data_IF_844389062499
#
_entry.id   IF_844389062499
#
_cell.length_a   1.000
_cell.length_b   1.000
_cell.length_c   1.000
_cell.angle_alpha   90.00
_cell.angle_beta   90.00
_cell.angle_gamma   90.00
#
_symmetry.space_group_name_H-M   'P 1'
#
loop_
_entity.id
_entity.type
_entity.pdbx_description
1 polymer ?
#
# COMPACT_ATOMS: atom_id res chain seq x y z
N UNK A 1 -64.53 -32.06 -50.36
CA UNK A 1 -63.25 -32.15 -50.49
C UNK A 1 -62.07 -31.97 -50.81
N UNK A 2 -60.90 -31.56 -50.36
CA UNK A 2 -59.64 -30.24 -50.77
C UNK A 2 -59.81 -29.14 -50.21
N UNK A 3 -58.61 -28.58 -49.50
CA UNK A 3 -57.61 -28.73 -49.30
C UNK A 3 -57.43 -28.07 -47.98
N UNK A 4 -56.90 -28.66 -47.10
CA UNK A 4 -56.18 -27.85 -45.93
C UNK A 4 -54.55 -28.14 -46.24
N UNK A 5 -54.02 -26.89 -46.62
CA UNK A 5 -52.18 -26.82 -46.14
C UNK A 5 -51.75 -26.54 -45.02
N UNK A 6 -50.93 -27.24 -44.95
CA UNK A 6 -50.47 -27.21 -43.76
C UNK A 6 -48.55 -26.51 -43.99
N UNK A 7 -48.55 -25.24 -43.06
CA UNK A 7 -47.79 -24.29 -43.16
C UNK A 7 -47.16 -24.77 -42.46
N UNK A 8 -46.08 -25.89 -42.13
CA UNK A 8 -45.16 -26.17 -41.02
C UNK A 8 -44.01 -24.72 -41.61
N UNK A 9 -44.11 -24.14 -40.25
CA UNK A 9 -43.03 -23.27 -39.62
C UNK A 9 -41.63 -23.88 -39.56
N UNK A 10 -40.96 -23.90 -39.94
CA UNK A 10 -39.27 -24.11 -39.67
C UNK A 10 -39.05 -23.18 -39.10
N UNK A 11 -39.03 -23.12 -37.80
CA UNK A 11 -37.95 -22.47 -36.93
C UNK A 11 -36.39 -22.67 -37.11
N UNK A 12 -35.76 -22.40 -37.98
CA UNK A 12 -34.23 -22.65 -38.10
C UNK A 12 -33.97 -21.75 -37.03
N UNK A 13 -33.30 -22.39 -35.86
CA UNK A 13 -32.32 -21.74 -35.25
C UNK A 13 -31.22 -21.97 -36.26
N UNK A 14 -30.78 -20.94 -36.68
CA UNK A 14 -29.53 -21.04 -37.27
C UNK A 14 -28.11 -21.20 -35.93
N UNK A 15 -28.22 -22.22 -35.51
CA UNK A 15 -26.43 -22.36 -34.33
C UNK A 15 -25.36 -21.75 -35.84
N UNK A 16 -24.87 -20.36 -35.79
CA UNK A 16 -23.90 -20.49 -36.12
C UNK A 16 -22.43 -21.10 -35.91
N UNK A 17 -21.80 -22.47 -36.52
CA UNK A 17 -21.32 -22.81 -35.93
C UNK A 17 -19.59 -22.21 -35.63
N UNK A 18 -19.21 -21.63 -34.74
CA UNK A 18 -17.79 -21.13 -34.43
C UNK A 18 -16.91 -22.17 -34.92
N UNK A 19 -16.32 -21.63 -35.83
CA UNK A 19 -14.73 -22.87 -35.77
C UNK A 19 -13.78 -22.08 -35.06
N UNK A 20 -12.61 -23.36 -34.35
CA UNK A 20 -11.54 -22.71 -33.69
C UNK A 20 -10.71 -22.50 -34.74
N UNK A 21 -10.17 -21.52 -34.52
CA UNK A 21 -9.25 -20.85 -35.18
C UNK A 21 -7.68 -20.65 -34.88
N UNK A 22 -6.57 -20.70 -35.30
CA UNK A 22 -5.54 -20.54 -34.62
C UNK A 22 -4.68 -19.09 -35.64
N UNK A 23 -3.88 -18.31 -35.04
CA UNK A 23 -3.36 -17.52 -35.45
C UNK A 23 -1.66 -17.18 -35.28
N UNK A 24 -1.17 -17.45 -36.09
CA UNK A 24 0.72 -17.31 -35.54
C UNK A 24 1.72 -16.12 -35.91
N UNK A 25 2.12 -15.46 -35.17
CA UNK A 25 3.02 -14.38 -35.53
C UNK A 25 4.42 -14.36 -35.02
N UNK A 26 6.02 -14.48 -35.91
CA UNK A 26 7.27 -14.85 -35.18
C UNK A 26 7.71 -13.26 -35.66
N UNK A 27 8.32 -13.25 -34.29
CA UNK A 27 9.28 -12.21 -34.03
C UNK A 27 10.68 -12.63 -34.02
N UNK A 28 11.53 -11.77 -35.11
CA UNK A 28 12.86 -12.46 -35.27
C UNK A 28 13.45 -13.30 -35.47
N UNK A 29 14.23 -14.13 -35.15
CA UNK A 29 14.38 -15.64 -35.89
C UNK A 29 14.31 -16.94 -34.57
N UNK A 30 13.39 -16.61 -33.97
CA UNK A 30 13.43 -17.50 -32.59
C UNK A 30 11.97 -17.65 -31.77
N UNK A 31 11.55 -16.63 -32.23
CA UNK A 31 10.58 -16.01 -31.21
C UNK A 31 9.16 -16.33 -31.93
N UNK A 32 7.88 -17.67 -31.22
CA UNK A 32 7.04 -17.64 -31.87
C UNK A 32 5.82 -17.30 -31.12
N UNK A 33 4.76 -16.24 -31.76
CA UNK A 33 3.05 -16.09 -30.78
C UNK A 33 2.19 -16.88 -31.43
N UNK A 34 1.91 -18.09 -30.58
CA UNK A 34 0.22 -18.40 -31.16
C UNK A 34 -0.23 -18.02 -30.45
N UNK A 35 -1.72 -17.57 -30.98
CA UNK A 35 -2.92 -17.26 -30.48
C UNK A 35 -4.14 -18.36 -30.86
N UNK A 36 -4.64 -19.41 -30.12
CA UNK A 36 -5.73 -20.02 -30.08
C UNK A 36 -6.91 -19.55 -29.59
N UNK A 37 -8.06 -19.69 -30.71
CA UNK A 37 -9.35 -19.11 -30.47
C UNK A 37 -10.81 -19.18 -30.95
N UNK A 38 -11.67 -19.37 -30.50
CA UNK A 38 -12.64 -18.85 -31.48
C UNK A 38 -13.34 -17.52 -31.97
N UNK A 39 -13.91 -17.07 -33.25
CA UNK A 39 -13.79 -16.74 -33.94
C UNK A 39 -14.87 -16.77 -34.98
N UNK A 40 -16.40 -15.54 -35.24
CA UNK A 40 -17.24 -15.23 -36.45
C UNK A 40 -16.47 -15.23 -37.63
N UNK A 41 -17.08 -14.98 -38.90
CA UNK A 41 -16.45 -14.69 -40.05
C UNK A 41 -16.20 -13.45 -40.34
N UNK A 42 -16.52 -12.72 -39.41
CA UNK A 42 -16.35 -11.21 -39.65
C UNK A 42 -15.46 -10.48 -38.42
N UNK A 43 -14.37 -9.88 -38.88
CA UNK A 43 -13.43 -8.65 -38.30
C UNK A 43 -13.17 -8.55 -36.76
N UNK A 44 -11.94 -9.81 -36.58
CA UNK A 44 -11.39 -9.77 -35.53
C UNK A 44 -11.77 -9.58 -34.20
N UNK A 45 -13.36 -9.99 -33.77
CA UNK A 45 -13.88 -9.86 -32.27
C UNK A 45 -13.88 -11.40 -32.05
N UNK A 46 -12.82 -11.73 -30.97
CA UNK A 46 -12.88 -12.70 -30.05
C UNK A 46 -14.09 -13.18 -29.66
N UNK A 47 -14.59 -14.36 -29.88
CA UNK A 47 -15.89 -15.24 -28.61
C UNK A 47 -15.33 -16.22 -28.54
N UNK A 48 -15.59 -17.06 -26.97
CA UNK A 48 -15.58 -17.89 -26.37
C UNK A 48 -14.07 -18.55 -26.15
N UNK A 49 -13.09 -19.41 -26.23
CA UNK A 49 -12.30 -20.07 -25.71
C UNK A 49 -10.97 -18.84 -26.33
N UNK A 50 -10.05 -19.06 -25.49
CA UNK A 50 -9.13 -17.68 -25.78
C UNK A 50 -7.54 -18.52 -25.06
N UNK A 51 -6.27 -18.79 -26.10
CA UNK A 51 -5.12 -19.02 -25.23
C UNK A 51 -4.58 -18.23 -26.11
N UNK A 52 -2.99 -17.48 -25.49
CA UNK A 52 -1.81 -17.09 -25.91
C UNK A 52 -0.68 -17.78 -25.32
N UNK A 53 -0.07 -18.19 -26.61
CA UNK A 53 1.26 -18.73 -26.02
C UNK A 53 2.16 -18.23 -26.98
N UNK A 54 3.95 -18.08 -25.85
CA UNK A 54 4.89 -17.15 -26.68
C UNK A 54 5.94 -18.30 -26.45
N UNK A 55 6.70 -18.35 -27.48
CA UNK A 55 7.59 -19.98 -27.20
C UNK A 55 7.03 -21.14 -27.26
N UNK A 56 6.06 -21.76 -27.15
CA UNK A 56 4.87 -22.62 -26.72
C UNK A 56 4.95 -22.54 -25.05
N UNK A 57 5.29 -21.64 -24.38
CA UNK A 57 4.92 -21.46 -22.82
C UNK A 57 3.32 -20.64 -23.28
N UNK A 58 2.00 -21.35 -22.42
CA UNK A 58 1.24 -20.88 -22.50
C UNK A 58 1.10 -19.43 -21.54
N UNK A 59 0.58 -18.53 -22.00
CA UNK A 59 0.55 -16.91 -21.24
C UNK A 59 -0.39 -16.71 -20.50
N UNK A 60 -1.83 -16.73 -21.37
CA UNK A 60 -3.66 -16.23 -21.04
C UNK A 60 -4.25 -17.56 -21.42
N UNK A 61 -5.17 -18.11 -20.24
CA UNK A 61 -5.94 -18.55 -20.69
C UNK A 61 -7.55 -18.17 -19.93
N UNK A 62 -8.14 -17.96 -20.75
CA UNK A 62 -9.58 -17.84 -20.47
C UNK A 62 -10.59 -17.30 -21.67
N UNK A 63 -11.62 -16.64 -21.78
CA UNK A 63 -12.76 -16.43 -22.69
C UNK A 63 -13.28 -14.98 -23.25
N UNK A 64 -13.09 -14.84 -24.59
CA UNK A 64 -14.47 -13.36 -24.68
C UNK A 64 -15.44 -13.58 -25.16
N UNK A 65 -16.23 -12.73 -24.62
CA UNK A 65 -17.49 -12.46 -24.80
C UNK A 65 -17.80 -11.07 -25.68
N UNK A 66 -18.07 -11.20 -27.22
CA UNK A 66 -18.03 -10.13 -28.06
C UNK A 66 -17.03 -9.30 -28.14
N UNK A 67 -15.88 -10.19 -28.21
CA UNK A 67 -15.05 -9.00 -27.93
C UNK A 67 -14.06 -8.37 -26.85
N UNK A 68 -14.88 -8.98 -25.38
CA UNK A 68 -14.72 -8.37 -24.15
C UNK A 68 -14.06 -9.44 -23.06
N UNK A 69 -13.09 -9.28 -22.41
CA UNK A 69 -12.53 -10.83 -21.62
C UNK A 69 -13.99 -10.98 -20.52
N UNK A 70 -14.54 -11.83 -20.25
CA UNK A 70 -15.66 -12.83 -20.14
C UNK A 70 -15.05 -14.35 -19.47
N UNK A 71 -15.53 -14.46 -18.25
CA UNK A 71 -15.35 -15.48 -17.10
C UNK A 71 -14.29 -15.11 -16.47
N UNK A 72 -14.19 -16.67 -16.31
CA UNK A 72 -12.72 -17.26 -15.78
C UNK A 72 -11.33 -17.16 -16.68
N UNK A 73 -10.15 -16.20 -15.91
CA UNK A 73 -8.98 -15.68 -16.80
C UNK A 73 -7.81 -16.36 -15.84
N UNK A 74 -6.96 -16.91 -16.31
CA UNK A 74 -5.98 -17.40 -15.81
C UNK A 74 -4.11 -16.22 -16.63
N UNK A 75 -3.23 -15.94 -16.05
CA UNK A 75 -2.50 -15.33 -16.51
C UNK A 75 -0.93 -16.25 -15.85
N UNK A 76 -0.13 -16.54 -16.73
CA UNK A 76 1.22 -17.24 -16.36
C UNK A 76 2.21 -15.85 -16.53
N UNK A 77 3.32 -16.27 -15.95
CA UNK A 77 4.75 -15.98 -16.57
C UNK A 77 5.33 -16.43 -17.75
N UNK A 78 6.98 -16.10 -18.39
CA UNK A 78 7.25 -16.41 -19.31
C UNK A 78 8.21 -17.59 -18.95
N UNK A 79 8.18 -18.72 -17.39
CA UNK A 79 8.58 -19.55 -17.15
C UNK A 79 7.31 -20.74 -17.42
N UNK A 80 5.83 -20.03 -17.42
CA UNK A 80 4.29 -20.95 -17.74
C UNK A 80 4.18 -21.24 -16.41
N UNK A 81 4.54 -20.21 -15.31
CA UNK A 81 4.07 -20.41 -13.78
C UNK A 81 2.79 -19.11 -13.91
N UNK A 82 1.89 -19.98 -12.79
CA UNK A 82 0.54 -19.31 -12.53
C UNK A 82 1.03 -17.77 -11.99
N UNK A 83 0.77 -16.74 -12.48
CA UNK A 83 1.06 -15.33 -11.70
C UNK A 83 -0.23 -14.87 -10.91
N UNK A 84 -1.52 -14.76 -12.03
CA UNK A 84 -2.97 -14.46 -11.08
C UNK A 84 -3.81 -15.00 -12.30
N UNK A 85 -4.86 -15.13 -11.26
CA UNK A 85 -6.65 -15.89 -12.33
C UNK A 85 -7.47 -14.95 -11.17
N UNK A 86 -8.51 -14.97 -12.28
CA UNK A 86 -9.97 -14.03 -11.76
C UNK A 86 -10.94 -13.91 -12.41
N UNK A 87 -11.74 -13.06 -12.19
CA UNK A 87 -12.70 -13.44 -13.19
C UNK A 87 -13.10 -12.08 -14.06
N UNK A 88 -13.44 -11.70 -14.99
CA UNK A 88 -13.99 -10.75 -15.77
C UNK A 88 -15.74 -10.96 -16.00
N UNK A 89 -16.41 -9.71 -16.40
CA UNK A 89 -17.56 -9.65 -16.57
C UNK A 89 -17.33 -8.54 -17.59
N UNK A 90 -17.73 -8.46 -19.15
CA UNK A 90 -17.97 -7.23 -19.87
C UNK A 90 -16.66 -6.44 -19.99
N UNK A 91 -15.02 -7.52 -19.47
CA UNK A 91 -14.09 -7.21 -20.07
C UNK A 91 -13.81 -5.64 -18.64
N UNK A 92 -14.27 -6.10 -17.78
CA UNK A 92 -14.00 -5.67 -16.15
C UNK A 92 -13.54 -6.40 -15.12
N UNK A 93 -12.39 -6.46 -14.42
CA UNK A 93 -12.35 -7.46 -13.22
C UNK A 93 -14.06 -7.22 -12.39
N UNK A 94 -14.26 -8.33 -11.76
CA UNK A 94 -15.14 -8.90 -11.60
C UNK A 94 -14.80 -9.85 -10.25
N UNK A 95 -15.39 -9.85 -9.40
CA UNK A 95 -15.44 -11.02 -8.33
C UNK A 95 -13.96 -11.33 -7.40
N UNK A 96 -13.55 -12.36 -7.31
CA UNK A 96 -12.33 -12.60 -6.20
C UNK A 96 -10.98 -12.66 -7.21
N UNK A 97 -10.14 -12.09 -7.15
CA UNK A 97 -8.88 -12.08 -8.17
C UNK A 97 -7.23 -12.72 -7.09
N UNK A 98 -6.73 -13.84 -7.37
CA UNK A 98 -6.07 -14.49 -6.60
C UNK A 98 -4.38 -14.51 -7.00
N UNK A 99 -3.49 -14.13 -6.75
CA UNK A 99 -2.31 -13.63 -6.95
C UNK A 99 -1.24 -14.63 -6.79
N UNK A 100 -0.62 -14.95 -6.96
CA UNK A 100 0.88 -16.11 -6.25
C UNK A 100 2.06 -15.31 -6.53
N UNK A 101 2.56 -16.00 -5.47
CA UNK A 101 4.23 -15.77 -5.52
C UNK A 101 5.05 -17.49 -5.17
N UNK A 102 5.65 -17.50 -5.65
CA UNK A 102 6.37 -19.03 -5.39
C UNK A 102 5.14 -20.16 -5.58
N UNK A 103 4.70 -20.19 -5.95
CA UNK A 103 3.21 -21.04 -6.59
C UNK A 103 2.48 -21.16 -5.55
N UNK A 104 2.04 -20.36 -4.27
CA UNK A 104 1.50 -20.07 -2.91
C UNK A 104 0.63 -19.20 -3.44
N UNK A 105 -0.46 -18.76 -2.85
CA UNK A 105 -1.06 -17.74 -2.59
C UNK A 105 -0.83 -16.73 -1.80
N UNK A 106 -0.49 -15.41 -2.16
CA UNK A 106 0.14 -14.12 -2.21
C UNK A 106 -0.80 -13.20 -1.29
N UNK A 107 -1.85 -12.99 -2.44
CA UNK A 107 -3.11 -12.24 -1.86
C UNK A 107 -4.33 -12.44 -3.08
N UNK A 108 -5.35 -12.29 -2.19
CA UNK A 108 -6.66 -12.35 -2.79
C UNK A 108 -7.31 -10.64 -2.67
N UNK A 109 -7.80 -10.52 -3.89
CA UNK A 109 -8.45 -8.71 -4.06
C UNK A 109 -9.86 -9.24 -4.45
N UNK A 110 -11.09 -8.72 -4.37
CA UNK A 110 -11.91 -8.45 -4.67
C UNK A 110 -12.23 -7.19 -5.32
N UNK A 111 -12.92 -7.28 -6.89
CA UNK A 111 -13.45 -6.27 -7.31
C UNK A 111 -15.01 -6.32 -7.92
N UNK A 112 -15.64 -5.32 -8.56
CA UNK A 112 -16.63 -4.69 -8.73
C UNK A 112 -16.43 -3.59 -9.51
N UNK A 113 -16.38 -4.16 -11.21
CA UNK A 113 -16.50 -3.46 -12.35
C UNK A 113 -14.90 -2.53 -11.81
N UNK A 114 -13.78 -3.02 -12.20
CA UNK A 114 -12.78 -2.55 -12.19
C UNK A 114 -12.16 -1.71 -10.40
N UNK A 115 -13.33 -1.39 -9.73
CA UNK A 115 -13.26 -1.27 -8.55
C UNK A 115 -13.19 -2.71 -7.36
N UNK A 116 -12.09 -1.96 -6.13
CA UNK A 116 -11.73 -2.83 -5.26
C UNK A 116 -13.45 -2.94 -4.42
N UNK A 117 -13.76 -4.12 -4.29
CA UNK A 117 -14.96 -4.21 -3.47
C UNK A 117 -15.06 -5.50 -2.57
N UNK A 118 -15.21 -5.73 -1.24
CA UNK A 118 -15.18 -6.29 -0.36
C UNK A 118 -13.74 -6.43 0.22
N UNK A 119 -13.17 -7.58 -0.02
CA UNK A 119 -11.69 -7.89 1.00
C UNK A 119 -10.82 -8.11 0.25
N UNK A 120 -9.68 -7.64 0.89
CA UNK A 120 -8.56 -7.55 0.41
C UNK A 120 -7.66 -8.35 1.27
N UNK A 121 -6.90 -9.41 0.74
CA UNK A 121 -6.13 -10.46 1.79
C UNK A 121 -5.06 -11.06 1.48
N UNK A 122 -3.80 -10.43 2.47
CA UNK A 122 -2.43 -10.87 1.96
C UNK A 122 -2.23 -11.76 2.99
N UNK A 123 -1.22 -12.91 2.68
CA UNK A 123 -0.44 -13.63 3.22
C UNK A 123 1.19 -13.52 3.05
N UNK A 124 1.28 -14.09 4.55
CA UNK A 124 3.09 -14.18 4.74
C UNK A 124 2.99 -15.61 3.69
N UNK A 125 4.99 -16.11 3.40
CA UNK A 125 5.26 -16.07 2.35
C UNK A 125 5.03 -18.32 3.40
N UNK A 126 4.55 -18.29 4.24
CA UNK A 126 4.01 -19.61 4.99
C UNK A 126 2.78 -19.77 5.20
N UNK A 127 2.14 -18.79 4.01
CA UNK A 127 0.54 -18.65 3.61
C UNK A 127 -0.45 -18.57 4.71
N UNK A 128 0.35 -17.92 5.81
CA UNK A 128 -0.34 -17.24 7.11
C UNK A 128 -1.37 -15.63 6.65
N UNK A 129 -1.93 -15.79 6.84
CA UNK A 129 -2.80 -14.29 7.02
C UNK A 129 -2.04 -12.92 7.26
N UNK A 130 -1.07 -12.04 6.65
CA UNK A 130 -0.89 -10.99 6.95
C UNK A 130 -1.64 -9.96 7.75
N UNK A 131 -2.98 -9.61 6.43
CA UNK A 131 -3.60 -8.93 6.57
C UNK A 131 -5.09 -9.10 6.15
N UNK A 132 -5.98 -8.50 6.33
CA UNK A 132 -7.86 -7.91 5.99
C UNK A 132 -8.19 -7.23 5.91
N UNK A 133 -7.96 -6.28 4.73
CA UNK A 133 -7.94 -5.03 4.76
C UNK A 133 -9.98 -4.84 3.94
N UNK A 134 -10.97 -4.27 4.38
CA UNK A 134 -12.24 -4.66 3.61
C UNK A 134 -12.58 -2.98 2.97
N UNK A 135 -12.57 -2.66 1.45
CA UNK A 135 -13.39 -2.08 0.91
C UNK A 135 -14.81 -2.23 0.32
N UNK A 136 -15.10 -0.55 -0.01
CA UNK A 136 -16.70 -0.11 -0.85
C UNK A 136 -16.16 0.34 -1.76
N UNK A 137 -16.19 0.34 -3.31
CA UNK A 137 -16.72 1.25 -4.13
C UNK A 137 -15.02 2.16 -4.11
N UNK A 138 -13.96 1.28 -3.86
CA UNK A 138 -12.83 1.47 -3.73
C UNK A 138 -12.31 2.34 -2.68
N UNK A 139 -12.93 2.47 -1.80
CA UNK A 139 -12.63 3.31 -0.36
C UNK A 139 -12.47 1.95 0.60
N UNK A 140 -11.66 2.15 1.94
CA UNK A 140 -11.56 1.14 2.75
C UNK A 140 -12.92 1.42 3.77
N UNK A 141 -13.71 0.13 4.13
CA UNK A 141 -14.87 0.57 4.90
C UNK A 141 -15.12 -0.91 5.53
N UNK A 142 -15.47 -0.94 7.03
CA UNK A 142 -15.48 -1.24 7.90
C UNK A 142 -14.31 -1.93 8.47
N UNK A 143 -14.43 -3.59 8.90
CA UNK A 143 -13.16 -3.68 9.65
C UNK A 143 -12.11 -4.34 8.76
N UNK A 144 -10.94 -3.66 9.68
CA UNK A 144 -9.35 -4.33 8.86
C UNK A 144 -8.67 -4.49 9.95
N UNK A 145 -7.69 -5.96 9.83
CA UNK A 145 -7.26 -6.49 10.93
C UNK A 145 -5.37 -6.80 10.09
N UNK A 146 -4.42 -6.59 11.08
CA UNK A 146 -3.03 -7.01 10.64
C UNK A 146 -2.93 -8.35 11.46
N UNK A 147 -1.99 -9.00 11.20
CA UNK A 147 -1.89 -10.03 12.01
C UNK A 147 0.17 -10.72 12.38
N UNK A 148 0.43 -10.92 13.54
CA UNK A 148 2.00 -11.31 13.54
C UNK A 148 1.97 -12.48 12.93
N UNK A 149 2.91 -13.48 12.47
CA UNK A 149 3.18 -15.09 12.09
C UNK A 149 2.56 -15.86 13.16
N UNK A 150 2.72 -15.56 14.13
CA UNK A 150 2.49 -16.21 15.30
C UNK A 150 0.35 -16.37 15.16
N UNK A 151 0.05 -15.55 14.12
CA UNK A 151 -1.36 -15.56 13.79
C UNK A 151 -2.30 -14.72 14.80
N UNK A 152 -1.77 -13.88 16.16
CA UNK A 152 -2.32 -13.36 17.05
C UNK A 152 -2.65 -11.81 16.04
N UNK A 153 -3.42 -11.20 16.62
CA UNK A 153 -3.69 -9.86 16.05
C UNK A 153 -2.74 -8.82 16.56
N UNK A 154 -2.31 -8.19 15.57
CA UNK A 154 -1.01 -6.92 15.64
C UNK A 154 -1.93 -5.65 16.25
N UNK A 155 -3.10 -5.60 14.90
CA UNK A 155 -3.57 -3.94 14.97
C UNK A 155 -5.04 -4.95 14.05
N UNK A 156 -6.03 -4.31 15.05
CA UNK A 156 -7.59 -3.79 14.18
C UNK A 156 -7.87 -2.76 14.34
N UNK A 157 -8.70 -2.12 13.28
CA UNK A 157 -9.28 -0.76 13.15
C UNK A 157 -10.42 -1.00 12.34
N UNK A 158 -11.45 -0.28 12.28
CA UNK A 158 -12.45 0.50 11.41
C UNK A 158 -12.37 1.59 10.82
N UNK A 159 -13.01 1.01 9.27
CA UNK A 159 -12.92 2.06 8.07
C UNK A 159 -14.42 2.60 8.09
N UNK A 160 -14.41 4.06 8.04
CA UNK A 160 -15.72 4.51 7.41
C UNK A 160 -15.43 5.57 6.13
N UNK A 161 -15.39 4.99 4.79
CA UNK A 161 -15.16 5.93 3.51
C UNK A 161 -13.93 6.09 3.51
N UNK A 162 -12.91 5.55 4.11
CA UNK A 162 -11.29 5.80 3.72
C UNK A 162 -10.92 6.03 5.20
N UNK A 163 -11.69 6.57 5.86
CA UNK A 163 -11.30 7.28 7.05
C UNK A 163 -11.37 6.69 8.14
N UNK A 164 -10.53 6.60 9.23
CA UNK A 164 -10.29 5.86 10.18
C UNK A 164 -11.46 6.22 11.12
N UNK A 165 -12.31 5.50 11.87
CA UNK A 165 -13.41 5.74 12.64
C UNK A 165 -13.60 4.76 14.03
N UNK A 166 -13.94 5.11 14.99
CA UNK A 166 -14.16 3.96 15.98
C UNK A 166 -13.15 3.71 16.83
N UNK A 167 -12.75 2.60 17.86
CA UNK A 167 -11.70 1.91 18.17
C UNK A 167 -10.50 1.65 17.14
N UNK A 168 -9.02 1.70 17.41
CA UNK A 168 -8.07 1.45 17.26
C UNK A 168 -7.25 0.37 18.06
N UNK A 169 -6.96 -0.53 17.96
CA UNK A 169 -6.17 -1.52 18.77
C UNK A 169 -4.84 -1.82 18.06
N UNK A 170 -4.08 -2.02 18.80
CA UNK A 170 -2.57 -2.43 18.59
C UNK A 170 -2.61 -3.47 20.02
N UNK A 171 -1.42 -4.63 19.39
CA UNK A 171 -1.57 -5.89 20.22
C UNK A 171 -0.26 -6.30 20.49
N UNK A 172 0.43 -6.60 21.57
CA UNK A 172 1.45 -7.39 21.79
C UNK A 172 1.14 -8.41 20.88
N UNK A 173 2.24 -9.73 20.10
CA UNK A 173 2.54 -10.77 19.85
C UNK A 173 2.01 -11.75 20.58
N UNK A 174 1.65 -11.51 22.32
CA UNK A 174 1.38 -12.59 22.76
C UNK A 174 0.16 -12.32 23.19
N UNK A 175 -0.65 -11.60 22.49
CA UNK A 175 -2.39 -10.94 21.96
C UNK A 175 -2.54 -9.95 23.23
N UNK A 176 -2.08 -9.62 24.27
CA UNK A 176 -2.40 -8.53 25.11
C UNK A 176 -2.63 -7.09 24.42
N UNK A 177 -3.63 -6.49 24.58
CA UNK A 177 -3.64 -5.20 24.37
C UNK A 177 -2.00 -4.18 24.63
N UNK A 178 -2.00 -3.33 23.45
CA UNK A 178 -0.72 -3.05 23.74
C UNK A 178 -1.12 -1.02 24.06
N UNK A 179 -2.32 -1.06 22.36
CA UNK A 179 -2.92 0.32 22.79
C UNK A 179 -4.02 0.30 22.60
N UNK A 180 -5.22 1.02 22.57
CA UNK A 180 -6.47 1.57 22.36
C UNK A 180 -6.98 3.39 21.82
N UNK A 181 -7.48 3.50 21.19
CA UNK A 181 -7.55 4.53 20.46
C UNK A 181 -8.85 4.88 20.17
N UNK A 182 -9.62 6.02 20.21
CA UNK A 182 -10.67 6.23 19.48
C UNK A 182 -10.34 7.35 18.85
N UNK A 183 -10.85 7.34 17.63
CA UNK A 183 -10.88 8.27 16.61
C UNK A 183 -12.16 8.50 15.79
N UNK A 184 -12.45 9.16 15.01
CA UNK A 184 -13.60 9.85 14.88
C UNK A 184 -13.28 10.69 13.40
N UNK A 185 -13.40 10.88 12.37
CA UNK A 185 -12.91 11.29 11.05
C UNK A 185 -11.93 11.18 10.75
N UNK A 186 -11.07 9.78 10.91
CA UNK A 186 -9.39 9.88 10.42
C UNK A 186 -8.47 10.61 11.43
N UNK A 187 -9.23 10.95 12.61
CA UNK A 187 -8.14 12.21 13.74
C UNK A 187 -8.43 11.06 15.37
N UNK A 188 -7.41 10.79 16.24
CA UNK A 188 -8.18 10.38 17.22
C UNK A 188 -8.62 11.76 17.91
N UNK A 189 -9.82 11.02 18.68
CA UNK A 189 -11.04 11.80 19.71
C UNK A 189 -12.05 10.86 20.54
N UNK A 190 -11.72 11.56 21.96
CA UNK A 190 -11.66 10.66 22.71
C UNK A 190 -10.55 10.29 23.26
N UNK A 191 -10.70 8.90 24.40
CA UNK A 191 -9.34 8.68 25.36
C UNK A 191 -8.30 7.56 24.56
N UNK A 192 -7.34 7.45 24.98
CA UNK A 192 -6.19 6.47 24.62
C UNK A 192 -5.81 5.77 25.29
N UNK A 193 -6.26 5.02 25.77
CA UNK A 193 -4.73 3.89 26.55
C UNK A 193 -3.84 3.15 25.97
N UNK A 194 -2.92 3.26 26.59
CA UNK A 194 -1.59 2.69 26.23
C UNK A 194 -1.10 1.31 27.95
N UNK A 195 -0.42 0.28 27.47
CA UNK A 195 -0.24 -0.62 28.34
C UNK A 195 0.65 -1.15 28.00
N UNK A 196 1.50 -1.51 29.34
CA UNK A 196 2.99 -2.76 28.88
C UNK A 196 2.41 -4.22 28.70
N UNK A 197 3.18 -5.00 28.17
CA UNK A 197 3.47 -5.90 27.74
C UNK A 197 2.76 -6.97 28.78
N UNK A 198 3.03 -7.06 30.18
CA UNK A 198 1.90 -7.30 31.04
C UNK A 198 0.51 -7.21 31.42
N UNK A 199 -0.03 -6.00 30.38
CA UNK A 199 -1.11 -5.33 30.18
C UNK A 199 -1.71 -4.79 31.73
N UNK A 200 -1.07 -3.83 32.67
CA UNK A 200 -1.14 -2.95 33.05
C UNK A 200 -0.82 -1.19 32.29
N UNK A 201 -1.82 -0.59 32.71
CA UNK A 201 -1.70 0.60 32.12
C UNK A 201 -0.73 1.53 32.72
N UNK A 202 -0.03 2.04 31.28
CA UNK A 202 0.75 2.92 31.47
C UNK A 202 0.86 4.46 31.11
N UNK A 203 -0.09 4.40 30.47
CA UNK A 203 -1.00 5.79 29.74
C UNK A 203 -2.00 6.02 29.40
N UNK A 204 -2.92 7.52 30.18
CA UNK A 204 -4.09 7.35 29.52
C UNK A 204 -4.07 8.74 28.60
N UNK A 205 -4.40 9.40 27.73
CA UNK A 205 -4.28 10.81 26.99
C UNK A 205 -5.94 10.77 26.87
N UNK A 206 -6.16 11.87 26.55
CA UNK A 206 -7.54 12.34 25.96
C UNK A 206 -7.04 13.37 24.75
N UNK A 207 -7.96 12.97 23.85
CA UNK A 207 -8.05 14.03 22.16
C UNK A 207 -9.26 14.05 21.94
N UNK A 208 -9.06 15.57 20.81
CA UNK A 208 -10.32 16.40 20.92
C UNK A 208 -9.69 16.76 19.38
N UNK A 209 -10.42 16.47 18.10
CA UNK A 209 -10.38 16.45 16.71
C UNK A 209 -8.51 16.04 16.59
N UNK A 210 -8.37 15.64 16.91
CA UNK A 210 -6.56 14.89 16.86
C UNK A 210 -5.81 16.20 17.48
N UNK A 211 -6.03 17.11 18.55
CA UNK A 211 -5.53 17.50 20.02
C UNK A 211 -5.18 16.78 20.67
N UNK A 212 -4.31 17.08 21.29
CA UNK A 212 -3.80 16.54 22.18
C UNK A 212 -4.38 17.27 23.38
N UNK A 213 -5.71 17.07 24.56
CA UNK A 213 -6.26 17.73 25.60
C UNK A 213 -5.52 17.25 26.63
N UNK A 214 -5.43 16.21 27.41
CA UNK A 214 -5.04 15.51 28.61
C UNK A 214 -4.42 14.84 28.58
N UNK A 215 -3.07 14.76 29.61
CA UNK A 215 -2.72 13.45 29.84
C UNK A 215 -3.49 13.00 31.70
N UNK A 216 -3.90 11.91 32.02
CA UNK A 216 -5.07 11.82 33.10
C UNK A 216 -3.61 10.87 33.72
N UNK A 217 -3.08 9.65 33.35
CA UNK A 217 -2.33 9.43 33.75
C UNK A 217 -0.97 8.58 33.25
N UNK A 218 0.33 8.87 33.42
CA UNK A 218 1.34 8.12 33.29
C UNK A 218 1.99 7.62 34.06
N UNK A 219 2.51 6.15 34.31
CA UNK A 219 2.80 5.65 35.19
C UNK A 219 4.23 4.19 34.90
N UNK A 220 4.88 3.85 36.06
CA UNK A 220 5.92 2.61 35.01
C UNK A 220 5.50 1.44 35.71
N UNK A 221 5.23 0.21 35.42
CA UNK A 221 5.28 -1.01 35.33
C UNK A 221 4.63 -1.53 36.47
N UNK A 222 5.14 -0.81 38.02
CA UNK A 222 4.92 -0.55 39.16
C UNK A 222 3.76 0.01 39.62
N UNK A 223 3.22 0.67 38.77
CA UNK A 223 1.89 2.02 38.99
C UNK A 223 1.99 3.10 39.77
N UNK A 224 3.82 3.33 39.98
CA UNK A 224 4.41 4.42 40.35
C UNK A 224 3.55 5.88 39.21
N UNK A 225 3.35 6.82 39.78
CA UNK A 225 3.43 7.74 38.74
C UNK A 225 4.58 8.94 38.14
N UNK A 226 5.07 9.08 36.79
CA UNK A 226 6.09 9.20 36.05
C UNK A 226 5.48 11.03 35.95
N UNK A 227 5.60 11.82 37.16
CA UNK A 227 6.24 13.63 37.43
C UNK A 227 6.42 14.14 36.38
N UNK A 228 6.81 13.82 34.93
CA UNK A 228 7.52 14.23 34.24
C UNK A 228 7.09 14.75 32.79
N UNK A 229 5.79 14.73 32.58
CA UNK A 229 4.70 15.12 31.89
C UNK A 229 3.56 15.81 32.68
N UNK A 230 3.02 16.93 32.13
CA UNK A 230 1.80 17.44 32.36
C UNK A 230 1.34 18.25 31.16
N UNK A 231 0.12 17.72 30.83
CA UNK A 231 -0.72 18.34 30.00
C UNK A 231 -2.29 18.57 30.19
N UNK A 232 -2.90 19.72 30.30
CA UNK A 232 -4.16 20.16 30.76
C UNK A 232 -4.67 21.19 29.55
N UNK A 233 -5.81 21.02 29.07
CA UNK A 233 -6.74 22.23 28.43
C UNK A 233 -5.92 22.31 27.43
N UNK A 234 -5.25 20.74 27.09
CA UNK A 234 -4.21 21.26 25.73
C UNK A 234 -3.06 22.20 25.81
N UNK A 235 -2.40 22.50 26.97
CA UNK A 235 -1.03 23.26 27.21
C UNK A 235 -0.38 22.56 28.27
N UNK A 236 0.73 22.50 28.02
CA UNK A 236 1.85 21.87 29.12
C UNK A 236 3.29 20.95 28.40
N UNK A 237 3.17 20.07 28.68
CA UNK A 237 4.73 19.70 28.66
C UNK A 237 4.49 18.22 28.68
N UNK A 238 5.16 17.33 27.33
CA UNK A 238 4.53 16.15 27.59
C UNK A 238 5.88 15.33 27.39
N UNK A 239 6.59 14.16 27.43
CA UNK A 239 7.15 13.16 27.58
C UNK A 239 6.98 12.25 27.02
N UNK A 240 7.17 11.46 26.22
CA UNK A 240 6.95 10.27 25.62
C UNK A 240 8.16 8.78 25.66
N UNK A 241 8.15 7.72 26.32
CA UNK A 241 8.69 6.78 26.36
C UNK A 241 8.79 5.57 25.04
N UNK A 242 9.75 5.32 24.63
CA UNK A 242 9.60 3.81 24.37
C UNK A 242 9.08 2.86 25.51
N UNK A 243 7.85 2.15 24.57
CA UNK A 243 7.87 0.85 25.51
C UNK A 243 8.39 0.18 25.61
N UNK A 244 8.62 -0.78 26.76
CA UNK A 244 9.80 -1.55 26.86
C UNK A 244 9.29 -3.27 25.77
N UNK A 245 10.20 -4.02 25.75
CA UNK A 245 9.87 -4.84 24.90
C UNK A 245 9.58 -6.25 26.02
N UNK A 246 10.35 -6.14 26.84
CA UNK A 246 10.24 -6.98 27.98
C UNK A 246 9.89 -6.16 29.83
N UNK A 247 8.88 -6.23 30.67
CA UNK A 247 8.77 -5.92 31.54
C UNK A 247 9.46 -5.67 32.38
N UNK A 248 10.91 -6.22 32.24
CA UNK A 248 12.33 -6.05 33.33
C UNK A 248 13.11 -4.65 32.41
N UNK A 249 12.71 -4.07 31.00
CA UNK A 249 13.47 -3.19 30.67
C UNK A 249 13.03 -1.66 31.34
N UNK A 250 14.02 -0.51 31.29
CA UNK A 250 14.11 0.68 32.06
C UNK A 250 13.00 1.34 30.76
N UNK A 251 12.50 1.92 31.60
CA UNK A 251 11.46 3.15 30.64
C UNK A 251 12.76 4.07 29.99
N UNK A 252 12.86 4.31 28.60
CA UNK A 252 13.64 5.40 28.23
C UNK A 252 12.91 6.22 27.62
N UNK A 253 12.88 7.58 27.71
CA UNK A 253 12.74 9.00 26.65
C UNK A 253 12.85 8.79 25.54
N UNK A 254 11.34 9.07 24.67
CA UNK A 254 11.91 8.43 23.26
C UNK A 254 11.81 10.39 22.55
N UNK A 255 10.77 11.29 23.51
CA UNK A 255 10.57 12.43 23.21
C UNK A 255 9.85 13.50 24.23
N UNK A 256 10.58 14.66 24.02
CA UNK A 256 9.68 15.85 24.97
C UNK A 256 9.37 16.79 24.53
N UNK A 257 8.55 17.55 24.82
CA UNK A 257 7.58 18.48 23.73
C UNK A 257 7.17 19.13 24.79
N UNK A 258 7.14 20.83 24.19
CA UNK A 258 5.68 21.40 24.91
C UNK A 258 4.58 21.88 23.67
N UNK A 259 3.27 21.62 24.77
CA UNK A 259 2.18 21.39 23.97
C UNK A 259 1.31 22.58 24.63
N UNK A 260 1.22 23.55 23.16
CA UNK A 260 -0.45 24.59 23.19
C UNK A 260 -1.32 24.36 22.21
N UNK A 261 -2.58 24.54 22.80
CA UNK A 261 -3.91 24.27 22.45
C UNK A 261 -4.28 22.92 21.34
N UNK A 262 -3.31 21.86 21.95
CA UNK A 262 -3.38 20.44 21.82
C UNK A 262 -2.20 20.10 20.45
N UNK A 263 -1.41 20.81 20.32
CA UNK A 263 -0.76 20.66 19.28
C UNK A 263 0.79 20.69 19.76
N UNK A 264 2.14 20.28 19.19
CA UNK A 264 3.29 20.72 19.19
C UNK A 264 3.72 21.82 19.20
N UNK A 265 4.16 22.76 20.61
CA UNK A 265 4.55 24.21 20.10
C UNK A 265 5.65 24.39 21.37
N UNK A 266 6.43 25.12 20.59
CA UNK A 266 7.41 25.27 21.59
C UNK A 266 8.92 24.58 21.56
N UNK A 267 9.61 23.93 22.39
CA UNK A 267 10.88 22.79 22.59
C UNK A 267 9.94 21.95 22.24
N UNK A 268 11.61 21.13 21.30
CA UNK A 268 11.07 19.28 21.16
C UNK A 268 12.63 18.91 21.31
N UNK A 269 12.57 17.88 21.54
CA UNK A 269 13.66 16.91 21.76
C UNK A 269 13.50 15.62 21.33
N UNK A 270 13.89 15.11 20.89
CA UNK A 270 14.20 13.12 20.97
C UNK A 270 15.27 13.08 21.04
N UNK A 271 15.17 11.30 21.49
CA UNK A 271 15.93 10.48 21.76
C UNK A 271 16.20 8.97 21.27
N UNK A 272 17.56 8.66 20.80
CA UNK A 272 17.27 7.12 20.71
C UNK A 272 17.31 6.58 21.69
N UNK A 273 17.16 5.10 21.62
CA UNK A 273 16.89 3.82 22.54
C UNK A 273 18.06 3.89 23.99
N UNK A 274 19.17 4.20 22.98
CA UNK A 274 20.85 4.70 24.12
C UNK A 274 20.39 5.74 24.56
N UNK A 275 19.29 6.65 25.04
CA UNK A 275 19.54 7.92 25.20
C UNK A 275 20.54 9.25 24.88
N UNK A 276 20.89 8.90 23.60
CA UNK A 276 21.40 9.64 23.05
C UNK A 276 20.48 10.91 22.46
N UNK A 277 20.90 11.97 21.90
CA UNK A 277 19.45 12.70 21.64
C UNK A 277 19.59 12.41 19.85
N UNK A 278 18.39 12.23 19.29
CA UNK A 278 18.62 12.34 17.74
C UNK A 278 18.34 12.87 17.37
N UNK A 279 17.27 14.31 17.88
CA UNK A 279 16.75 15.45 17.15
C UNK A 279 16.68 16.52 18.07
N UNK A 280 16.75 17.97 17.74
CA UNK A 280 16.11 18.96 18.78
C UNK A 280 15.40 20.54 17.79
N UNK A 281 14.91 20.89 18.15
CA UNK A 281 13.98 22.04 17.48
C UNK A 281 12.81 22.79 18.35
N UNK A 282 12.60 23.84 17.38
CA UNK A 282 11.51 24.33 17.53
C UNK A 282 9.70 24.06 16.98
N UNK A 283 8.73 23.74 17.69
CA UNK A 283 7.60 23.70 16.59
C UNK A 283 6.61 24.91 16.98
N UNK A 284 5.87 25.38 16.29
CA UNK A 284 5.08 26.52 15.86
C UNK A 284 3.73 25.79 15.05
N UNK A 285 2.69 25.73 16.19
CA UNK A 285 1.26 24.81 15.63
C UNK A 285 1.61 23.41 14.92
N UNK A 286 2.15 22.75 15.49
CA UNK A 286 2.56 21.32 15.51
C UNK A 286 3.48 21.59 14.02
N UNK A 287 4.14 22.64 13.77
CA UNK A 287 4.81 22.66 12.44
C UNK A 287 6.28 22.90 12.72
N UNK A 288 7.35 21.97 12.11
CA UNK A 288 8.82 22.05 12.37
C UNK A 288 8.96 23.80 12.19
N UNK A 289 9.62 24.81 12.64
CA UNK A 289 10.17 25.90 12.68
C UNK A 289 11.92 26.32 13.25
N UNK A 290 12.35 27.19 11.94
CA UNK A 290 14.02 27.58 13.28
C UNK A 290 15.09 26.47 12.35
N UNK A 291 15.83 25.89 13.41
CA UNK A 291 17.07 25.45 13.27
C UNK A 291 16.84 24.27 14.08
N UNK A 292 16.72 23.58 13.22
CA UNK A 292 16.87 22.15 13.98
C UNK A 292 18.26 21.40 14.10
N UNK A 293 18.47 20.36 14.86
CA UNK A 293 19.87 19.70 15.31
C UNK A 293 19.34 18.60 15.31
N UNK A 294 20.08 17.99 14.32
CA UNK A 294 20.21 16.01 14.35
C UNK A 294 21.80 15.52 14.44
N UNK A 295 21.23 14.48 15.08
CA UNK A 295 22.56 13.49 15.71
C UNK A 295 22.55 11.77 15.36
N UNK A 296 23.45 11.21 15.22
CA UNK A 296 23.75 9.87 15.47
C UNK A 296 23.52 9.67 16.58
N UNK A 297 23.65 8.13 16.59
CA UNK A 297 23.40 7.02 17.48
C UNK A 297 24.57 7.40 18.63
N UNK A 298 25.74 7.66 18.35
CA UNK A 298 26.90 8.19 18.94
C UNK A 298 26.70 9.89 19.78
N UNK A 299 25.39 10.94 19.63
CA UNK A 299 25.78 11.51 19.82
C UNK A 299 26.74 12.59 18.71
N UNK A 300 26.97 12.42 17.51
CA UNK A 300 27.62 13.35 16.58
C UNK A 300 26.72 14.18 15.71
N UNK A 301 26.72 15.47 15.62
CA UNK A 301 25.55 16.52 14.87
C UNK A 301 25.92 15.93 13.79
N UNK A 302 24.75 15.43 13.20
CA UNK A 302 25.24 14.79 11.71
C UNK A 302 24.02 15.99 10.27
N UNK A 303 23.58 17.26 10.80
CA UNK A 303 23.17 17.93 10.14
C UNK A 303 22.66 19.42 10.85
N UNK A 304 22.50 20.39 10.04
CA UNK A 304 21.56 21.71 10.11
C UNK A 304 20.95 22.54 9.17
N UNK A 305 19.36 21.25 8.92
CA UNK A 305 18.32 21.98 7.68
C UNK A 305 17.88 23.55 8.80
N UNK A 306 17.80 24.87 7.74
CA UNK A 306 16.83 25.44 7.99
C UNK A 306 15.52 25.55 7.47
N UNK A 307 14.93 25.65 8.54
CA UNK A 307 13.09 25.15 7.91
C UNK A 307 12.58 26.84 7.54
N UNK A 308 12.17 27.10 5.99
CA UNK A 308 11.62 28.53 6.53
C UNK A 308 10.42 28.75 7.33
N UNK A 309 9.73 30.12 7.87
CA UNK A 309 8.52 30.08 8.00
C UNK A 309 6.93 29.81 7.66
N UNK A 310 7.57 29.37 6.35
CA UNK A 310 6.58 28.52 5.71
C UNK A 310 6.20 27.39 5.60
N UNK A 311 7.57 26.29 6.45
CA UNK A 311 7.41 24.88 6.81
C UNK A 311 8.16 24.39 5.09
N UNK A 312 8.60 25.15 4.54
CA UNK A 312 9.58 24.78 2.92
C UNK A 312 10.75 24.21 3.44
N UNK A 313 11.29 22.99 3.38
CA UNK A 313 12.91 22.86 3.46
C UNK A 313 13.41 22.99 2.65
N UNK A 314 15.04 23.66 2.43
CA UNK A 314 16.12 23.45 1.60
C UNK A 314 16.54 22.23 1.96
N UNK A 315 16.61 21.19 0.75
CA UNK A 315 17.39 19.99 0.25
C UNK A 315 18.94 19.96 1.28
N UNK A 316 18.96 19.05 2.29
CA UNK A 316 20.22 18.14 2.94
C UNK A 316 20.08 16.86 2.57
N UNK A 317 20.95 15.97 1.71
CA UNK A 317 21.67 14.69 2.09
C UNK A 317 21.62 14.13 3.53
N UNK A 318 20.61 12.93 3.23
CA UNK A 318 20.70 11.74 4.36
C UNK A 318 21.81 10.96 3.81
N UNK A 319 22.45 10.30 5.52
CA UNK A 319 23.19 9.27 5.69
C UNK A 319 22.11 8.61 6.61
N UNK A 320 22.12 7.02 6.42
CA UNK A 320 21.40 6.19 7.37
C UNK A 320 21.16 4.90 6.50
N UNK A 321 22.18 4.17 6.91
CA UNK A 321 22.24 2.53 6.81
C UNK A 321 21.37 1.70 7.80
N UNK A 322 20.52 0.74 7.34
CA UNK A 322 19.83 -0.31 7.92
C UNK A 322 18.39 -0.65 7.84
N UNK A 323 18.52 -1.66 7.27
CA UNK A 323 16.93 -2.70 6.48
C UNK A 323 15.87 -2.24 7.13
N UNK A 324 15.10 -1.64 6.51
CA UNK A 324 13.86 -0.90 6.72
C UNK A 324 12.71 -2.40 6.55
N UNK A 325 12.28 -3.25 7.99
CA UNK A 325 11.19 -4.13 7.47
C UNK A 325 10.20 -3.83 6.96
N UNK A 326 9.71 -4.56 5.84
CA UNK A 326 8.34 -4.53 5.19
C UNK A 326 6.87 -4.95 6.03
N UNK A 327 7.23 -4.15 7.52
CA UNK A 327 5.86 -3.65 7.70
C UNK A 327 5.70 -2.23 8.26
N UNK A 328 5.37 -1.67 7.14
CA UNK A 328 4.45 -0.19 6.81
C UNK A 328 2.93 -0.26 7.17
N UNK A 329 2.80 -1.16 7.56
CA UNK A 329 0.68 -0.95 8.58
C UNK A 329 0.89 -1.11 10.01
N UNK A 330 0.94 -0.12 10.92
CA UNK A 330 0.13 -0.32 12.40
C UNK A 330 1.46 -0.16 12.96
N UNK A 331 1.63 1.15 13.56
CA UNK A 331 1.93 1.82 14.55
C UNK A 331 1.25 3.26 14.43
N UNK A 332 0.04 3.30 15.75
CA UNK A 332 -0.31 5.24 15.20
C UNK A 332 0.92 6.32 16.34
N UNK A 333 2.19 5.48 16.79
CA UNK A 333 3.50 6.24 16.21
C UNK A 333 4.19 6.15 14.89
N UNK A 334 3.43 5.25 13.80
CA UNK A 334 4.49 5.02 13.06
C UNK A 334 3.51 5.29 11.25
N UNK A 335 2.41 6.29 11.94
CA UNK A 335 1.72 7.00 10.65
C UNK A 335 2.51 8.47 10.39
N UNK A 336 2.89 7.94 8.85
CA UNK A 336 3.54 9.10 8.32
C UNK A 336 2.93 10.57 8.71
N UNK A 337 4.33 11.59 9.38
CA UNK A 337 3.40 12.96 9.58
C UNK A 337 2.76 13.32 7.96
N UNK A 338 3.71 12.74 7.18
CA UNK A 338 3.26 13.22 5.79
C UNK A 338 3.93 12.04 5.35
N UNK A 339 2.80 11.61 4.11
CA UNK A 339 3.24 10.45 2.74
C UNK A 339 4.21 10.88 1.81
N UNK A 340 5.04 10.51 1.56
CA UNK A 340 5.73 11.11 -0.08
C UNK A 340 4.61 10.93 -0.88
N UNK A 341 5.02 12.28 -1.76
CA UNK A 341 3.86 12.81 -2.43
C UNK A 341 4.89 13.27 -4.10
N UNK A 342 4.82 12.51 -5.03
CA UNK A 342 4.73 12.56 -6.87
C UNK A 342 4.50 14.10 -6.68
N UNK A 343 5.35 15.45 -7.39
CA UNK A 343 5.23 16.70 -8.07
C UNK A 343 3.39 16.98 -8.61
N UNK A 344 2.66 17.50 -7.61
CA UNK A 344 1.45 17.60 -8.18
C UNK A 344 0.48 16.22 -7.76
N UNK A 345 0.81 15.72 -6.85
CA UNK A 345 -0.29 14.40 -6.36
C UNK A 345 -0.55 12.97 -7.19
N UNK A 346 -0.99 12.05 -6.61
CA UNK A 346 -1.12 11.12 -7.08
C UNK A 346 -2.16 11.26 -8.68
N UNK A 347 -2.50 11.71 -9.30
CA UNK A 347 -3.26 12.34 -10.28
C UNK A 347 -2.36 12.54 -11.50
N UNK A 348 -1.13 13.31 -10.65
CA UNK A 348 -0.09 13.66 -12.02
C UNK A 348 1.12 13.03 -12.03
N UNK A 349 1.29 11.46 -10.85
CA UNK A 349 2.32 10.51 -11.19
C UNK A 349 1.19 9.42 -12.14
N UNK A 350 0.36 9.38 -11.75
CA UNK A 350 -0.64 8.46 -13.29
C UNK A 350 -0.67 8.80 -14.26
N UNK A 351 -0.51 10.58 -14.86
CA UNK A 351 -0.34 10.95 -15.46
C UNK A 351 1.17 11.40 -16.09
N UNK A 352 2.01 11.37 -15.48
CA UNK A 352 3.61 10.91 -16.23
C UNK A 352 3.82 9.85 -15.94
N UNK A 353 3.14 8.83 -15.59
CA UNK A 353 3.29 7.47 -15.80
C UNK A 353 3.02 6.73 -17.44
N UNK A 354 1.60 7.29 -17.47
CA UNK A 354 0.71 7.55 -18.97
C UNK A 354 1.34 7.82 -19.68
N UNK A 355 1.97 9.09 -19.85
CA UNK A 355 2.88 9.99 -20.63
C UNK A 355 4.38 9.43 -20.94
N UNK A 356 4.79 8.33 -20.04
CA UNK A 356 6.20 7.93 -20.50
C UNK A 356 6.44 6.43 -20.24
N UNK A 357 5.18 6.22 -19.96
CA UNK A 357 5.46 4.37 -20.91
C UNK A 357 5.53 3.96 -22.02
N UNK A 358 6.73 3.51 -22.72
CA UNK A 358 6.40 3.45 -24.20
C UNK A 358 5.73 1.66 -23.91
N UNK A 359 4.97 1.09 -24.71
CA UNK A 359 4.33 -0.17 -24.66
C UNK A 359 5.14 -0.79 -26.22
N UNK A 360 5.86 -1.61 -26.19
CA UNK A 360 6.31 -2.01 -27.07
C UNK A 360 5.40 -2.81 -27.93
N UNK A 361 5.16 -2.52 -29.35
CA UNK A 361 4.16 -2.95 -30.18
C UNK A 361 4.08 -4.57 -30.26
N UNK A 362 5.17 -5.40 -30.18
CA UNK A 362 5.48 -7.01 -29.67
C UNK A 362 4.02 -7.32 -28.63
N UNK A 363 4.53 -7.03 -27.41
CA UNK A 363 3.88 -7.28 -26.56
C UNK A 363 2.16 -6.85 -26.85
N UNK A 364 2.53 -5.62 -27.18
CA UNK A 364 0.86 -5.16 -27.19
C UNK A 364 -0.02 -5.99 -28.07
N UNK A 365 0.69 -6.37 -29.40
CA UNK A 365 -0.10 -7.64 -30.16
C UNK A 365 -0.25 -8.81 -29.36
N UNK A 366 0.62 -9.15 -28.71
CA UNK A 366 0.78 -10.24 -28.40
C UNK A 366 -0.52 -9.88 -27.12
N UNK A 367 -1.05 -8.89 -26.74
CA UNK A 367 -1.93 -8.50 -25.34
C UNK A 367 -1.21 -8.86 -24.24
N UNK A 368 0.23 -9.24 -24.39
CA UNK A 368 0.80 -9.19 -23.19
C UNK A 368 0.79 -7.79 -22.44
N UNK A 369 -0.12 -7.80 -21.95
CA UNK A 369 -0.09 -6.56 -20.76
C UNK A 369 -0.05 -6.95 -19.26
N UNK A 370 -0.22 -5.97 -18.73
CA UNK A 370 -0.36 -6.08 -17.04
C UNK A 370 0.27 -5.29 -16.26
N UNK A 371 0.49 -5.20 -15.19
CA UNK A 371 1.18 -4.59 -14.20
C UNK A 371 2.74 -4.90 -13.86
N UNK A 372 3.44 -4.39 -13.96
CA UNK A 372 4.66 -4.41 -13.91
C UNK A 372 5.09 -3.87 -12.24
N UNK A 373 5.23 -4.50 -11.30
CA UNK A 373 5.55 -3.51 -9.52
C UNK A 373 6.53 -3.05 -9.43
N UNK A 374 6.54 -1.64 -9.14
CA UNK A 374 8.40 -1.92 -9.07
C UNK A 374 8.59 -1.00 -7.66
N UNK A 375 9.37 -1.52 -6.83
CA UNK A 375 9.37 -0.88 -5.34
C UNK A 375 10.13 0.49 -5.46
N UNK A 376 10.69 1.33 -5.07
CA UNK A 376 11.83 2.25 -4.72
C UNK A 376 11.61 2.64 -3.27
N UNK A 377 12.71 3.19 -3.01
CA UNK A 377 12.96 3.85 -1.62
C UNK A 377 13.17 5.79 -2.20
N UNK A 378 12.52 6.44 -1.16
CA UNK A 378 12.11 7.80 -1.65
C UNK A 378 13.06 8.27 -0.74
N UNK A 379 14.27 8.57 -0.81
CA UNK A 379 15.21 8.94 0.25
C UNK A 379 14.61 10.24 0.92
N UNK A 380 15.77 10.77 1.65
CA UNK A 380 15.49 12.07 2.64
C UNK A 380 15.27 13.44 2.21
N UNK A 381 15.78 13.14 0.06
CA UNK A 381 15.91 14.61 -0.26
C UNK A 381 14.69 14.31 -1.57
N UNK A 382 13.63 13.20 -1.18
CA UNK A 382 12.99 12.89 -2.52
C UNK A 382 13.55 12.66 -3.43
N UNK A 383 14.97 11.32 -3.75
CA UNK A 383 15.32 11.17 -4.79
C UNK A 383 14.74 9.72 -4.82
N UNK A 384 14.86 8.75 -5.56
CA UNK A 384 14.62 7.83 -5.88
C UNK A 384 15.43 7.24 -6.08
N UNK A 385 15.85 5.80 -4.86
CA UNK A 385 16.81 5.03 -4.99
C UNK A 385 16.51 3.67 -4.84
N UNK A 386 17.17 2.94 -5.16
CA UNK A 386 17.18 1.46 -4.58
C UNK A 386 15.62 0.62 -5.90
N UNK A 387 15.64 0.99 -6.70
CA UNK A 387 14.47 0.70 -7.43
C UNK A 387 14.78 -0.77 -7.95
N UNK A 388 13.58 -1.55 -7.61
CA UNK A 388 13.76 -3.18 -7.80
C UNK A 388 12.06 -3.42 -8.05
N UNK A 389 12.18 -4.18 -9.35
CA UNK A 389 11.38 -5.30 -9.51
C UNK A 389 10.71 -6.42 -8.67
N UNK A 390 9.41 -5.89 -8.27
CA UNK A 390 8.90 -6.57 -7.10
C UNK A 390 7.96 -7.57 -7.77
N UNK A 391 7.37 -7.11 -9.10
CA UNK A 391 6.43 -7.98 -9.77
C UNK A 391 7.19 -7.87 -11.25
N UNK A 392 7.77 -8.76 -11.74
CA UNK A 392 8.08 -8.91 -13.31
C UNK A 392 7.30 -9.31 -13.96
N UNK A 393 7.04 -8.93 -15.43
CA UNK A 393 5.99 -9.50 -16.85
C UNK A 393 7.20 -10.41 -17.23
N UNK A 394 8.15 -9.59 -17.89
CA UNK A 394 9.10 -9.96 -18.64
C UNK A 394 10.45 -8.75 -18.57
N UNK A 395 11.31 -9.32 -18.94
CA UNK A 395 12.81 -8.19 -18.61
C UNK A 395 12.68 -7.17 -19.75
N UNK A 396 11.87 -7.25 -20.90
CA UNK A 396 11.43 -5.69 -21.92
C UNK A 396 10.56 -4.91 -21.20
N UNK A 397 9.46 -4.98 -20.54
CA UNK A 397 8.83 -4.97 -19.76
C UNK A 397 9.05 -3.69 -18.55
N UNK A 398 10.28 -4.87 -17.78
CA UNK A 398 10.47 -4.51 -16.50
C UNK A 398 11.88 -3.27 -16.85
N UNK A 399 12.70 -3.34 -17.95
CA UNK A 399 13.68 -2.51 -18.51
C UNK A 399 13.03 -1.29 -18.70
N UNK A 400 11.68 -1.14 -19.64
CA UNK A 400 10.67 0.18 -20.10
C UNK A 400 10.12 0.37 -18.39
N UNK A 401 9.61 -0.37 -17.58
CA UNK A 401 9.14 0.28 -16.15
C UNK A 401 10.03 0.91 -15.76
N UNK A 402 11.48 0.53 -15.54
CA UNK A 402 12.26 0.63 -14.76
C UNK A 402 12.81 2.22 -15.40
N UNK A 403 13.07 2.03 -16.69
CA UNK A 403 13.10 3.96 -17.56
C UNK A 403 12.19 4.76 -17.38
N UNK A 404 11.31 4.52 -16.91
CA UNK A 404 9.95 5.18 -16.30
C UNK A 404 10.16 5.93 -14.81
N UNK A 405 10.66 4.84 -14.04
CA UNK A 405 11.18 5.39 -12.62
C UNK A 405 12.04 6.16 -13.39
N UNK A 406 13.06 6.12 -13.53
CA UNK A 406 14.32 6.67 -13.87
C UNK A 406 14.53 8.05 -14.00
N UNK A 407 12.65 8.10 -14.78
CA UNK A 407 12.45 9.77 -15.34
C UNK A 407 12.00 10.36 -14.40
N UNK A 408 11.52 9.80 -13.28
CA UNK A 408 10.89 10.59 -12.13
C UNK A 408 11.35 11.51 -11.58
N UNK A 409 10.66 12.89 -11.41
CA UNK A 409 11.51 13.62 -10.73
C UNK A 409 11.75 13.52 -9.10
N UNK A 410 12.44 14.17 -8.70
CA UNK A 410 12.74 14.10 -7.31
C UNK A 410 10.75 14.63 -6.62
N UNK A 411 10.43 13.50 -5.48
CA UNK A 411 9.14 13.68 -4.78
C UNK A 411 9.55 14.37 -3.33
N UNK A 412 8.20 15.00 -3.43
CA UNK A 412 8.11 15.43 -1.58
C UNK A 412 8.42 13.91 -0.78
N UNK A 413 9.74 14.37 0.31
CA UNK A 413 10.06 12.95 1.25
C UNK A 413 8.96 12.82 1.84
N UNK A 414 8.67 11.26 2.53
CA UNK A 414 7.75 10.96 3.75
C UNK A 414 8.20 11.83 4.77
N UNK A 415 7.65 11.99 5.50
CA UNK A 415 7.92 12.64 7.06
C UNK A 415 7.52 11.71 8.18
N UNK A 416 8.13 11.70 8.63
CA UNK A 416 8.19 10.91 10.49
C UNK A 416 8.94 12.29 11.97
N UNK A 417 8.04 12.17 12.25
CA UNK A 417 8.14 13.35 13.35
C UNK A 417 8.22 14.57 12.66
N UNK A 418 8.07 14.90 11.40
CA UNK A 418 8.47 16.36 10.82
C UNK A 418 10.26 16.39 9.98
N UNK A 419 10.61 14.79 10.66
CA UNK A 419 11.91 14.62 9.60
C UNK A 419 11.53 13.93 8.24
N UNK A 420 12.37 14.50 6.91
CA UNK A 420 12.26 13.26 5.83
C UNK A 420 12.97 12.16 6.03
N UNK A 421 12.28 11.25 5.91
CA UNK A 421 12.70 9.15 6.11
C UNK A 421 12.44 8.80 4.21
N UNK A 422 13.33 7.74 5.08
CA UNK A 422 13.12 6.74 3.81
C UNK A 422 12.07 5.90 3.89
N UNK A 423 11.13 6.23 2.74
CA UNK A 423 10.16 5.44 2.65
C UNK A 423 9.84 4.71 1.33
N UNK A 424 9.96 3.22 1.45
CA UNK A 424 9.66 2.69 0.63
C UNK A 424 8.30 2.76 -0.31
N UNK A 425 8.33 3.42 -1.39
CA UNK A 425 7.09 3.37 -2.09
C UNK A 425 7.12 2.46 -3.46
N UNK A 426 5.68 1.70 -3.74
CA UNK A 426 5.50 0.86 -4.58
C UNK A 426 4.65 1.17 -5.54
N UNK A 427 4.68 1.33 -7.20
CA UNK A 427 3.80 1.80 -7.71
C UNK A 427 3.67 0.90 -8.91
N UNK A 428 2.66 0.64 -9.57
CA UNK A 428 1.89 -0.15 -10.15
C UNK A 428 2.50 0.54 -11.58
N UNK A 429 3.06 -0.01 -12.57
CA UNK A 429 3.59 0.53 -13.65
C UNK A 429 2.08 -0.57 -15.04
N UNK A 430 1.43 0.03 -15.55
CA UNK A 430 0.63 -0.71 -16.05
C UNK A 430 1.19 -0.51 -17.61
N UNK A 431 0.63 -1.77 -18.42
CA UNK A 431 0.96 -1.85 -20.23
C UNK A 431 0.07 -2.65 -20.40
N UNK A 432 -1.03 -1.46 -21.15
CA UNK A 432 -2.25 -2.31 -21.61
C UNK A 432 -2.32 -1.48 -22.78
N UNK A 433 -3.07 -1.90 -23.63
CA UNK A 433 -3.42 -1.87 -24.92
C UNK A 433 -4.31 -1.13 -24.62
N UNK A 434 -4.08 0.34 -25.43
CA UNK A 434 -5.02 1.68 -25.71
C UNK A 434 -5.99 0.86 -26.61
N UNK A 435 -7.39 0.61 -26.42
CA UNK A 435 -8.12 0.12 -27.56
C UNK A 435 -9.16 0.97 -27.17
#
# INVERSE_FOLDING_TARGET
>A
MKNIVFILIILLFAAELSAQKSQTKKFGKQEEINVEYQALDSDSIYRGKFKLFFDNILLRDGSYNNGEKDGHWKFYNYEGVLIFEGNYKNGLRSGRWTFYKENKVNYEIYFKNETRDSTWIKRYDDGNVEFIVKYVNGKKHGESKLYYRNHNIKQECKYNHGQLSGSFFKYYDNGKVMEETSFSNGKPNGTSHVYFRNGKLFQELMFEDGKLMELTIQQDINGKPLSKSHVKEGKGYFVSFYLPEDDKEEMIISTECSIKNGTRDGKYTSYFKNGNKKRKGIYSLGIETGKWKYYNKQGKVISKPKFGETGKEISIRGFYDEEIPSTIIGSYFSILDREPEFPGGEDKLNSFIANNVNYPDKYSIMGIGGQVLISFTINETGELINPKIDKSINEDLDQEAMKVIKLMPPWTPGYKDGLPIKVLYQVPINFETQF
#
